data_IF_618882387864
#
_entry.id   IF_618882387864
#
_cell.length_a   1.000
_cell.length_b   1.000
_cell.length_c   1.000
_cell.angle_alpha   90.00
_cell.angle_beta   90.00
_cell.angle_gamma   90.00
#
_symmetry.space_group_name_H-M   'P 1'
#
loop_
_entity.id
_entity.type
_entity.pdbx_description
1 polymer ?
#
# COMPACT_ATOMS: atom_id res chain seq x y z
N UNK A 1 -16.60 -10.58 26.85
CA UNK A 1 -17.01 -9.91 26.44
C UNK A 1 -17.73 -10.28 24.63
N UNK A 2 -18.44 -9.74 24.46
CA UNK A 2 -18.88 -10.39 22.84
C UNK A 2 -17.74 -9.17 22.26
N UNK A 3 -17.04 -9.91 21.07
CA UNK A 3 -16.33 -9.05 19.90
C UNK A 3 -17.15 -8.09 19.39
N UNK A 4 -16.57 -6.62 19.58
CA UNK A 4 -17.47 -5.40 19.09
C UNK A 4 -17.39 -6.24 17.42
N UNK A 5 -18.16 -5.83 16.83
CA UNK A 5 -18.46 -6.05 15.42
C UNK A 5 -17.83 -4.75 14.95
N UNK A 6 -16.38 -4.41 14.85
CA UNK A 6 -15.67 -3.68 14.16
C UNK A 6 -15.59 -3.70 12.73
N UNK A 7 -15.78 -2.38 12.05
CA UNK A 7 -15.36 -3.23 10.56
C UNK A 7 -14.69 -3.52 9.90
N UNK A 8 -14.43 -3.63 9.05
CA UNK A 8 -13.44 -4.20 8.31
C UNK A 8 -12.61 -3.23 7.64
N UNK A 9 -11.28 -3.08 7.76
CA UNK A 9 -10.24 -2.13 7.47
C UNK A 9 -9.25 -2.00 7.50
N UNK A 10 -8.77 -0.99 6.11
CA UNK A 10 -7.28 -0.68 5.84
C UNK A 10 -6.48 0.50 6.41
N UNK A 11 -5.49 -0.20 6.36
CA UNK A 11 -4.32 0.75 6.96
C UNK A 11 -3.37 1.37 5.96
N UNK A 12 -3.30 2.62 5.84
CA UNK A 12 -2.79 3.40 4.71
C UNK A 12 -1.72 4.26 5.10
N UNK A 13 -0.25 3.78 4.86
CA UNK A 13 0.58 4.61 4.92
C UNK A 13 0.89 5.84 4.44
N UNK A 14 0.89 7.28 4.67
CA UNK A 14 1.26 8.06 4.39
C UNK A 14 2.73 9.04 3.52
N UNK A 15 3.09 8.35 2.64
CA UNK A 15 4.24 8.77 1.89
C UNK A 15 4.64 10.20 1.27
N UNK A 16 3.34 10.84 1.43
CA UNK A 16 3.50 12.35 1.29
C UNK A 16 3.19 12.48 -0.77
N UNK A 17 2.73 11.47 -1.06
CA UNK A 17 2.47 11.40 -2.44
C UNK A 17 0.35 12.24 -2.38
N UNK A 18 0.20 12.82 -3.29
CA UNK A 18 -0.97 13.61 -3.73
C UNK A 18 -2.42 12.82 -3.53
N UNK A 19 -2.34 11.22 -3.94
CA UNK A 19 -3.45 10.31 -4.07
C UNK A 19 -3.72 9.84 -2.80
N UNK A 20 -2.64 9.84 -1.84
CA UNK A 20 -3.21 9.48 -0.30
C UNK A 20 -4.75 9.22 0.19
N UNK A 21 -5.20 10.46 0.32
CA UNK A 21 -6.56 10.68 0.58
C UNK A 21 -7.10 10.25 -0.37
N UNK A 22 -7.43 10.40 -1.51
CA UNK A 22 -7.70 9.50 -3.12
C UNK A 22 -8.42 7.56 -2.69
N UNK A 23 -6.93 7.19 -2.13
CA UNK A 23 -6.76 6.03 -2.16
C UNK A 23 -7.45 6.06 -1.12
N UNK A 24 -7.83 6.41 0.58
CA UNK A 24 -8.51 6.47 1.61
C UNK A 24 -10.09 6.10 1.09
N UNK A 25 -10.54 7.13 0.38
CA UNK A 25 -11.44 7.53 0.03
C UNK A 25 -12.02 6.02 -0.91
N UNK A 26 -11.73 5.68 -1.46
CA UNK A 26 -11.70 4.84 -2.75
C UNK A 26 -12.39 3.31 -1.77
N UNK A 27 -11.14 3.03 -0.80
CA UNK A 27 -11.16 2.09 0.03
C UNK A 27 -12.94 2.15 0.58
N UNK A 28 -13.02 3.30 1.31
CA UNK A 28 -14.47 3.45 2.29
C UNK A 28 -15.70 3.37 1.12
N UNK A 29 -15.31 3.82 -0.58
CA UNK A 29 -16.53 3.47 -1.36
C UNK A 29 -16.75 2.70 -1.77
N UNK A 30 -15.97 1.34 -0.79
CA UNK A 30 -15.79 -0.11 -1.59
C UNK A 30 -16.68 -0.70 0.19
N UNK A 31 -17.27 0.21 1.10
CA UNK A 31 -17.91 -0.17 2.26
C UNK A 31 -16.67 -0.43 3.24
N UNK A 32 -15.74 -0.13 2.94
CA UNK A 32 -14.25 -0.67 3.88
C UNK A 32 -13.51 0.45 4.45
N UNK A 33 -13.99 0.74 5.84
CA UNK A 33 -13.08 1.08 6.59
C UNK A 33 -11.81 1.12 6.34
N UNK A 34 -11.12 3.10 6.34
CA UNK A 34 -9.56 3.39 6.34
C UNK A 34 -9.33 4.32 7.60
N UNK A 35 -8.29 4.16 7.62
CA UNK A 35 -7.19 5.16 8.21
C UNK A 35 -6.25 5.41 7.49
N UNK A 36 -5.69 6.96 7.87
CA UNK A 36 -4.46 7.37 6.69
C UNK A 36 -3.60 7.43 8.42
N UNK A 37 -2.42 6.35 8.43
CA UNK A 37 -1.32 7.38 9.25
C UNK A 37 -0.29 7.60 8.70
N UNK A 38 1.02 8.86 9.26
CA UNK A 38 1.76 9.21 8.99
C UNK A 38 2.62 7.78 8.62
N UNK A 39 3.81 8.07 7.88
CA UNK A 39 5.01 7.27 7.26
C UNK A 39 5.52 6.67 8.20
N UNK A 40 5.85 7.77 9.32
CA UNK A 40 6.89 7.20 10.45
C UNK A 40 5.73 6.04 11.53
N UNK A 41 4.86 5.72 11.45
CA UNK A 41 3.92 5.03 11.91
C UNK A 41 4.90 3.81 12.63
N UNK A 42 4.64 3.28 13.49
CA UNK A 42 5.12 2.11 13.88
C UNK A 42 4.38 0.56 13.95
N UNK A 43 4.90 0.13 13.95
CA UNK A 43 3.94 -1.62 14.29
C UNK A 43 2.95 -1.28 15.15
N UNK A 44 3.22 -0.53 16.80
CA UNK A 44 2.17 -0.30 17.35
C UNK A 44 0.98 0.88 17.19
N UNK A 45 1.35 1.63 16.22
CA UNK A 45 0.64 2.39 15.88
C UNK A 45 -0.61 2.16 15.19
N UNK A 46 -0.07 1.33 14.27
CA UNK A 46 -1.01 0.45 13.42
C UNK A 46 -2.13 -0.70 14.06
N UNK A 47 -1.32 -1.78 15.42
CA UNK A 47 -2.12 -2.42 16.46
C UNK A 47 -3.19 -1.40 16.64
N UNK A 48 -2.78 -0.22 17.42
CA UNK A 48 -3.86 0.55 17.97
C UNK A 48 -5.21 0.61 17.24
N UNK A 49 -4.99 0.56 15.80
CA UNK A 49 -5.79 0.60 15.13
C UNK A 49 -7.06 -0.84 15.23
N UNK A 50 -6.99 -1.83 15.94
CA UNK A 50 -7.31 -2.77 16.84
C UNK A 50 -8.85 -2.49 17.18
N UNK A 51 -8.64 -1.14 18.18
CA UNK A 51 -9.61 -0.55 18.46
C UNK A 51 -11.07 -0.09 17.93
N UNK A 52 -10.83 0.03 16.85
CA UNK A 52 -11.79 0.88 15.52
C UNK A 52 -12.09 0.12 14.71
N UNK A 53 -11.03 -0.84 14.26
CA UNK A 53 -11.44 -2.00 13.04
C UNK A 53 -11.08 -2.83 13.14
N UNK A 54 -10.96 -4.06 12.42
CA UNK A 54 -10.61 -5.33 12.21
C UNK A 54 -9.71 -5.20 10.73
N UNK A 55 -8.35 -4.98 11.55
CA UNK A 55 -7.46 -4.76 10.00
C UNK A 55 -7.36 -5.62 9.31
N UNK A 56 -7.44 -5.46 7.90
CA UNK A 56 -7.88 -6.84 6.68
C UNK A 56 -6.13 -6.59 5.88
N UNK A 57 -5.46 -5.20 5.67
CA UNK A 57 -4.62 -4.90 4.92
C UNK A 57 -3.91 -3.85 5.20
N UNK A 58 -2.74 -3.20 4.36
CA UNK A 58 -1.83 -2.26 5.01
C UNK A 58 -1.76 -1.55 3.31
N UNK A 59 -2.33 -0.34 3.19
CA UNK A 59 -1.42 0.29 2.09
C UNK A 59 -0.58 1.10 1.86
N UNK A 60 0.64 1.23 1.04
CA UNK A 60 1.73 1.33 1.49
C UNK A 60 1.75 2.77 -0.09
N UNK A 61 1.09 4.11 0.42
CA UNK A 61 0.69 4.93 -0.87
C UNK A 61 1.86 6.06 -1.60
N UNK A 62 1.95 6.56 -2.43
CA UNK A 62 2.91 7.18 -3.38
C UNK A 62 3.94 8.41 -2.61
N UNK A 63 4.94 8.96 -3.25
CA UNK A 63 5.68 9.66 -2.65
C UNK A 63 6.18 10.22 -4.14
N UNK A 64 6.36 11.81 -3.47
CA UNK A 64 7.21 12.69 -4.93
C UNK A 64 8.90 12.05 -4.45
N UNK A 65 9.25 11.39 -3.69
CA UNK A 65 10.51 10.75 -3.50
C UNK A 65 11.26 10.05 -3.86
N UNK A 66 12.71 9.82 -3.74
CA UNK A 66 12.99 8.18 -4.11
C UNK A 66 13.32 7.27 -3.20
N UNK A 67 13.11 6.27 -3.28
CA UNK A 67 13.48 4.93 -2.06
C UNK A 67 15.28 5.21 -2.09
N UNK A 68 16.38 5.76 -3.08
CA UNK A 68 17.43 6.14 -3.03
C UNK A 68 18.04 7.46 -2.56
N UNK A 69 16.94 8.58 -2.06
CA UNK A 69 17.54 9.50 -1.83
C UNK A 69 18.19 9.61 -0.71
N UNK A 70 19.27 10.21 -0.04
CA UNK A 70 19.42 9.81 1.42
C UNK A 70 18.70 10.59 2.23
N UNK A 71 17.85 10.97 2.05
CA UNK A 71 16.33 11.61 3.19
C UNK A 71 15.25 10.68 3.25
N UNK A 72 15.41 9.80 2.07
CA UNK A 72 14.09 8.54 1.60
C UNK A 72 13.55 8.71 3.59
N UNK A 73 12.31 8.17 2.77
CA UNK A 73 11.23 8.14 3.67
C UNK A 73 11.49 6.67 4.51
N UNK A 74 11.61 6.89 6.02
CA UNK A 74 11.37 5.26 6.91
C UNK A 74 10.36 4.48 6.96
N UNK A 75 10.43 3.90 6.71
CA UNK A 75 9.20 2.45 6.95
C UNK A 75 9.80 1.69 8.99
N UNK A 76 9.32 1.72 9.43
CA UNK A 76 9.41 0.59 10.50
C UNK A 76 9.38 -0.87 9.97
N UNK A 77 10.51 -1.82 9.92
CA UNK A 77 10.33 -3.11 9.71
C UNK A 77 9.74 -4.13 9.96
N UNK A 78 9.44 -3.96 10.95
CA UNK A 78 8.13 -4.64 11.59
C UNK A 78 6.80 -4.11 11.19
N UNK A 79 6.66 -3.45 10.41
CA UNK A 79 5.54 -3.58 10.10
C UNK A 79 5.40 -4.68 8.96
N UNK A 80 6.54 -4.82 8.13
CA UNK A 80 6.12 -6.25 7.27
C UNK A 80 6.34 -7.50 8.23
N UNK A 81 6.41 -7.47 9.04
CA UNK A 81 5.93 -9.12 10.01
C UNK A 81 4.79 -9.15 10.69
N UNK A 82 4.22 -8.20 10.30
CA UNK A 82 2.24 -8.49 10.79
C UNK A 82 1.83 -9.08 9.73
N UNK A 83 0.89 -10.19 10.33
CA UNK A 83 0.09 -11.18 9.47
C UNK A 83 -0.96 -10.84 8.80
N UNK A 84 -0.41 -9.82 8.09
CA UNK A 84 -1.51 -9.13 7.10
C UNK A 84 -1.28 -8.86 5.91
N UNK A 85 -1.37 -8.43 4.85
CA UNK A 85 -1.16 -8.31 3.11
C UNK A 85 -1.03 -6.50 2.94
N UNK A 86 -0.02 -6.75 2.41
CA UNK A 86 0.71 -5.38 2.21
C UNK A 86 0.42 -4.95 0.54
N UNK A 87 -0.16 -4.14 0.13
CA UNK A 87 -0.13 -3.46 -1.12
C UNK A 87 0.91 -2.12 -1.00
N UNK A 88 1.79 -2.27 -2.25
CA UNK A 88 2.78 -1.03 -2.52
C UNK A 88 2.33 -0.07 -3.43
N UNK A 89 2.24 1.37 -4.12
CA UNK A 89 1.71 1.84 -4.76
C UNK A 89 2.86 2.86 -5.18
N UNK A 90 3.27 3.07 -6.17
CA UNK A 90 4.62 3.56 -6.60
C UNK A 90 5.52 3.77 -6.07
N UNK A 91 5.75 4.52 -5.52
CA UNK A 91 7.42 4.67 -4.60
C UNK A 91 6.85 3.46 -3.16
N UNK A 92 5.54 3.14 -2.86
CA UNK A 92 5.38 2.19 -1.90
C UNK A 92 5.76 0.77 -2.28
N UNK A 93 5.68 0.20 -3.42
CA UNK A 93 5.75 -0.82 -4.67
C UNK A 93 7.52 -0.56 -4.34
N UNK A 94 8.31 0.40 -4.85
CA UNK A 94 9.97 0.47 -4.64
C UNK A 94 10.62 0.01 -3.51
N UNK A 95 9.81 1.03 -2.29
CA UNK A 95 10.39 0.34 -0.77
C UNK A 95 9.93 -0.91 -1.04
N UNK A 96 8.78 -1.72 -0.97
CA UNK A 96 8.43 -2.88 -0.55
C UNK A 96 9.82 -3.84 -1.12
N UNK A 97 9.96 -3.65 -2.56
CA UNK A 97 11.39 -4.31 -3.88
C UNK A 97 12.70 -3.91 -2.73
N UNK A 98 13.01 -2.84 -2.15
CA UNK A 98 14.36 -2.44 -1.86
C UNK A 98 14.26 -2.85 -0.93
N UNK A 99 13.18 -3.26 0.53
CA UNK A 99 13.51 -3.82 1.69
C UNK A 99 13.73 -5.05 1.49
N UNK A 100 13.16 -6.40 0.71
CA UNK A 100 12.92 -7.08 0.29
C UNK A 100 14.59 -7.43 -0.59
N UNK A 101 15.34 -6.89 -0.38
CA UNK A 101 16.82 -6.98 -1.71
C UNK A 101 16.67 -6.90 -2.99
N UNK A 102 15.28 -6.54 -3.72
CA UNK A 102 15.32 -6.34 -4.91
C UNK A 102 16.05 -4.79 -5.18
N UNK A 103 16.27 -5.06 -6.68
CA UNK A 103 16.98 -3.50 -7.05
C UNK A 103 16.07 -2.57 -8.02
N UNK A 104 16.22 -1.70 -7.43
CA UNK A 104 15.34 -0.21 -8.08
C UNK A 104 15.85 0.78 -8.87
N UNK A 105 15.91 0.63 -10.16
CA UNK A 105 16.44 1.19 -10.92
C UNK A 105 15.69 2.87 -12.15
N UNK A 106 16.49 3.59 -12.17
CA UNK A 106 15.93 4.90 -12.83
C UNK A 106 15.21 4.75 -13.89
N UNK A 107 13.86 4.66 -14.75
CA UNK A 107 13.19 4.56 -15.51
C UNK A 107 12.92 5.50 -15.91
N UNK A 108 11.89 5.58 -17.08
CA UNK A 108 10.31 6.56 -17.72
C UNK A 108 9.99 5.85 -18.60
N UNK A 109 8.78 5.76 -17.84
CA UNK A 109 7.53 4.98 -19.06
C UNK A 109 6.30 5.90 -18.88
N UNK A 110 5.99 6.56 -19.57
CA UNK A 110 4.85 7.23 -19.63
C UNK A 110 3.82 7.04 -20.87
N UNK A 111 2.23 7.40 -20.34
CA UNK A 111 1.25 7.11 -21.64
C UNK A 111 0.50 6.01 -21.45
N UNK A 112 -0.14 5.05 -22.37
CA UNK A 112 -0.13 3.90 -22.77
C UNK A 112 0.95 3.21 -22.65
N UNK A 113 0.45 1.75 -22.16
CA UNK A 113 1.46 0.41 -21.73
C UNK A 113 0.47 -0.58 -21.54
N UNK A 114 1.34 -1.59 -22.11
CA UNK A 114 0.53 -2.82 -21.55
C UNK A 114 1.37 -3.34 -20.09
N UNK A 115 0.43 -3.80 -19.78
CA UNK A 115 0.60 -4.60 -18.68
C UNK A 115 0.29 -5.92 -18.91
N UNK A 116 1.64 -7.01 -18.95
CA UNK A 116 1.64 -8.55 -18.90
C UNK A 116 1.07 -9.20 -17.26
N UNK A 117 0.13 -9.75 -17.80
CA UNK A 117 -0.41 -10.92 -15.96
C UNK A 117 0.38 -11.77 -16.46
N UNK A 118 1.50 -12.31 -15.50
CA UNK A 118 1.52 -13.73 -15.59
C UNK A 118 1.11 -14.95 -14.82
N UNK A 119 0.51 -14.69 -13.62
CA UNK A 119 -0.69 -14.92 -12.96
C UNK A 119 -1.66 -14.50 -12.19
N UNK A 120 -2.72 -14.66 -12.78
CA UNK A 120 -3.91 -14.04 -12.39
C UNK A 120 -4.54 -14.88 -10.72
N UNK A 121 -3.95 -13.97 -10.05
CA UNK A 121 -4.70 -14.81 -8.74
C UNK A 121 -4.65 -13.64 -7.62
N UNK A 122 -5.16 -13.60 -6.95
CA UNK A 122 -5.20 -12.80 -5.22
C UNK A 122 -6.13 -11.64 -5.99
N UNK A 123 -5.32 -10.13 -5.78
CA UNK A 123 -6.01 -8.84 -6.11
C UNK A 123 -6.04 -9.02 -7.57
N UNK A 124 -5.28 -9.76 -9.03
CA UNK A 124 -5.56 -9.83 -10.27
C UNK A 124 -5.98 -10.92 -10.64
N UNK A 125 -7.07 -11.32 -9.92
CA UNK A 125 -7.99 -12.73 -10.37
C UNK A 125 -8.98 -11.82 -11.19
N UNK A 126 -9.07 -12.61 -12.27
CA UNK A 126 -10.19 -11.78 -13.38
C UNK A 126 -9.32 -10.85 -14.02
N UNK A 127 -8.33 -10.58 -14.38
CA UNK A 127 -7.57 -9.84 -15.65
C UNK A 127 -7.39 -11.18 -16.63
N UNK A 128 -7.16 -9.68 -17.60
CA UNK A 128 -6.93 -10.59 -19.14
C UNK A 128 -5.30 -10.61 -18.53
N UNK A 129 -4.57 -11.32 -19.48
CA UNK A 129 -3.55 -11.66 -19.50
C UNK A 129 -2.47 -10.17 -20.20
N UNK A 130 -3.05 -9.68 -21.21
CA UNK A 130 -2.74 -8.42 -21.28
C UNK A 130 -3.81 -7.06 -21.02
N UNK A 131 -3.72 -6.36 -20.37
CA UNK A 131 -4.04 -5.05 -19.62
C UNK A 131 -3.42 -3.99 -20.55
N UNK A 132 -4.21 -3.32 -20.88
CA UNK A 132 -3.63 -1.71 -21.31
C UNK A 132 -3.75 -0.89 -19.97
N UNK A 133 -2.68 -0.13 -20.16
CA UNK A 133 -3.13 0.64 -18.45
C UNK A 133 -1.93 2.10 -18.90
N UNK A 134 -2.14 3.01 -18.07
CA UNK A 134 -1.55 4.38 -18.09
C UNK A 134 -0.17 4.40 -16.89
N UNK A 135 0.75 4.99 -17.88
CA UNK A 135 1.99 5.19 -16.83
C UNK A 135 2.08 6.75 -16.64
#
# INVERSE_FOLDING_TARGET
MAPKDLPDGIAILDFGGQYCHLIARRVREMNVYSEILHSDATRADIKALDSEMNLKGIIFSGSPSSVKAADGLRLDPEILEMDVPVLGLCYGLQLLASMHGGKVEKAREYGVTQAYIDKSFGILEGMDAREQVWM
#
